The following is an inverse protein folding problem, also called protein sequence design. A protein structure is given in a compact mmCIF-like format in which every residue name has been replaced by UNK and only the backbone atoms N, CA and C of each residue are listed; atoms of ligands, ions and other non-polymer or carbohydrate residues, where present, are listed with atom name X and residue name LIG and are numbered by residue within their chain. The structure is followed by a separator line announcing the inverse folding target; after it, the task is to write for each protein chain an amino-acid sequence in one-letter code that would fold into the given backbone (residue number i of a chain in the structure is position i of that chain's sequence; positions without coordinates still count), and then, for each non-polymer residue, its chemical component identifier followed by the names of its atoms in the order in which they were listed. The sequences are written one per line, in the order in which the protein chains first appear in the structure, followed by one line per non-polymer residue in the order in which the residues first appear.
data_IF_435341154450
#
_entry.id   IF_435341154450
#
_cell.length_a   1.000
_cell.length_b   1.000
_cell.length_c   1.000
_cell.angle_alpha   90.00
_cell.angle_beta   90.00
_cell.angle_gamma   90.00
#
_symmetry.space_group_name_H-M   'P 1'
#
loop_
_entity.id
_entity.type
_entity.pdbx_description
1 polymer ?
#
# COMPACT_ATOMS: atom_id res chain seq x y z
N UNK A 1 8.77 -15.36 -30.45
CA UNK A 1 8.49 -16.34 -29.40
C UNK A 1 8.74 -15.46 -28.10
N UNK A 2 7.74 -15.30 -27.62
CA UNK A 2 7.53 -14.85 -25.90
C UNK A 2 8.74 -15.13 -24.87
N UNK A 3 9.36 -14.00 -24.51
CA UNK A 3 10.86 -14.41 -23.40
C UNK A 3 10.65 -15.02 -22.32
N UNK A 4 11.65 -16.00 -22.46
CA UNK A 4 11.26 -16.90 -21.17
C UNK A 4 11.53 -15.69 -19.54
N UNK A 5 10.31 -15.80 -19.13
CA UNK A 5 10.04 -14.73 -17.71
C UNK A 5 11.12 -14.97 -16.67
N UNK A 6 12.29 -16.67 -17.35
CA UNK A 6 13.34 -16.57 -15.91
C UNK A 6 14.47 -15.89 -16.20
N UNK A 7 14.47 -15.42 -17.61
CA UNK A 7 15.86 -14.61 -18.24
C UNK A 7 15.88 -13.40 -17.84
N UNK A 8 17.03 -12.66 -16.73
CA UNK A 8 16.72 -10.97 -16.57
C UNK A 8 16.65 -10.73 -17.70
N UNK A 9 15.37 -9.67 -18.08
CA UNK A 9 15.52 -8.84 -18.93
C UNK A 9 16.96 -7.71 -18.86
N UNK A 10 17.66 -7.65 -19.87
CA UNK A 10 18.96 -6.51 -20.18
C UNK A 10 18.54 -4.93 -20.39
N UNK A 11 19.19 -4.38 -20.67
CA UNK A 11 19.30 -2.97 -20.93
C UNK A 11 18.50 -2.77 -22.64
N UNK A 12 19.71 -3.58 -23.20
CA UNK A 12 19.62 -3.94 -24.55
C UNK A 12 17.88 -4.51 -25.11
N UNK A 13 17.64 -5.42 -24.19
CA UNK A 13 16.28 -6.15 -24.31
C UNK A 13 15.22 -4.86 -24.27
N UNK A 14 15.69 -4.42 -23.11
CA UNK A 14 13.99 -3.06 -22.98
C UNK A 14 14.51 -1.99 -23.94
N UNK A 15 15.70 -1.83 -24.32
CA UNK A 15 15.34 -1.34 -25.66
C UNK A 15 15.09 -1.80 -27.29
N UNK A 16 15.32 -2.83 -27.38
CA UNK A 16 14.50 -3.46 -28.32
C UNK A 16 13.15 -3.61 -28.43
N UNK A 17 12.90 -4.23 -27.52
CA UNK A 17 11.07 -4.02 -26.93
C UNK A 17 10.23 -2.77 -26.85
N UNK A 18 11.07 -1.19 -26.37
CA UNK A 18 10.31 -0.16 -26.54
C UNK A 18 10.62 0.22 -28.02
N UNK A 19 11.57 0.40 -29.21
CA UNK A 19 11.70 0.72 -30.06
C UNK A 19 10.71 -0.09 -31.22
N UNK A 20 10.24 -1.06 -31.22
CA UNK A 20 9.08 -1.40 -31.84
C UNK A 20 7.89 -0.92 -31.19
N UNK A 21 7.53 -0.59 -30.19
CA UNK A 21 6.06 0.15 -29.73
C UNK A 21 6.17 1.97 -30.14
N UNK A 22 7.49 2.36 -29.53
CA UNK A 22 7.48 3.73 -29.39
C UNK A 22 8.43 4.30 -30.33
N UNK A 23 9.82 3.91 -30.86
CA UNK A 23 9.77 4.07 -31.94
C UNK A 23 11.38 4.37 -31.29
N UNK A 24 12.34 4.85 -31.95
CA UNK A 24 14.07 4.97 -31.56
C UNK A 24 14.07 5.19 -29.86
N UNK A 25 14.82 4.32 -29.21
CA UNK A 25 15.40 4.96 -28.07
C UNK A 25 16.45 5.58 -27.81
N UNK A 26 17.33 7.13 -27.51
CA UNK A 26 18.15 7.82 -27.03
C UNK A 26 18.84 7.29 -26.26
N UNK A 27 18.69 6.88 -25.17
CA UNK A 27 19.28 6.90 -23.79
C UNK A 27 18.00 5.83 -23.03
N UNK A 28 18.95 4.74 -22.07
CA UNK A 28 18.04 3.77 -21.03
C UNK A 28 18.80 3.65 -19.87
N UNK A 29 18.01 3.61 -18.91
CA UNK A 29 18.63 3.68 -17.45
C UNK A 29 17.55 2.64 -16.79
N UNK A 30 18.66 1.63 -15.81
CA UNK A 30 17.74 0.93 -14.53
C UNK A 30 17.07 1.86 -13.98
N UNK A 31 15.67 1.63 -13.63
CA UNK A 31 15.26 2.56 -12.52
C UNK A 31 14.59 1.47 -10.93
N UNK A 32 14.78 2.10 -9.96
CA UNK A 32 14.26 0.67 -9.04
C UNK A 32 12.31 1.03 -9.04
N UNK A 33 12.26 -0.15 -9.32
CA UNK A 33 10.71 -0.90 -9.17
C UNK A 33 10.52 -1.84 -8.00
N UNK A 34 9.39 -2.38 -8.16
CA UNK A 34 8.75 -2.87 -7.35
C UNK A 34 9.28 -4.35 -7.29
N UNK A 35 9.55 -4.87 -6.00
CA UNK A 35 10.16 -5.65 -5.68
C UNK A 35 9.66 -7.49 -6.33
N UNK A 36 10.59 -7.84 -7.65
CA UNK A 36 10.57 -8.72 -8.33
C UNK A 36 9.86 -8.36 -9.94
N UNK A 37 10.09 -6.98 -10.11
CA UNK A 37 10.07 -6.40 -11.42
C UNK A 37 11.34 -5.44 -11.63
N UNK A 38 11.62 -5.77 -13.17
CA UNK A 38 12.44 -4.62 -13.56
C UNK A 38 11.66 -3.24 -14.65
N UNK A 39 12.67 -2.30 -14.26
CA UNK A 39 12.23 -1.06 -14.58
C UNK A 39 12.91 -0.15 -15.59
N UNK A 40 12.93 0.06 -16.37
CA UNK A 40 13.76 0.98 -16.89
C UNK A 40 12.46 2.21 -17.46
N UNK A 41 13.91 3.01 -17.72
CA UNK A 41 13.17 4.65 -17.83
C UNK A 41 14.08 4.71 -19.51
N UNK A 42 13.42 4.99 -20.49
CA UNK A 42 13.87 5.11 -21.53
C UNK A 42 13.33 6.69 -21.98
N UNK A 43 14.84 7.18 -22.56
CA UNK A 43 14.14 8.49 -23.32
C UNK A 43 13.99 8.14 -25.17
N UNK A 44 12.90 8.59 -25.24
CA UNK A 44 13.03 8.31 -26.93
C UNK A 44 13.31 9.27 -27.58
N UNK A 45 14.14 9.22 -28.91
CA UNK A 45 14.93 10.14 -29.51
C UNK A 45 13.11 11.22 -30.08
N UNK A 46 12.37 10.97 -30.19
CA UNK A 46 11.34 12.06 -30.41
C UNK A 46 11.02 12.95 -28.98
N UNK A 47 11.89 12.72 -28.04
CA UNK A 47 11.12 13.22 -26.72
C UNK A 47 10.84 13.17 -25.26
N UNK A 48 9.17 12.37 -25.83
CA UNK A 48 8.87 11.50 -24.54
C UNK A 48 10.05 10.67 -23.91
N UNK A 49 9.60 10.50 -22.60
CA UNK A 49 10.00 9.24 -21.68
C UNK A 49 9.27 8.20 -21.21
N UNK A 50 9.25 7.28 -21.38
CA UNK A 50 8.45 6.19 -20.97
C UNK A 50 9.34 5.47 -20.29
N UNK A 51 8.13 4.17 -19.14
CA UNK A 51 8.96 2.92 -18.97
C UNK A 51 8.69 1.80 -19.25
N UNK A 52 9.38 1.17 -19.16
CA UNK A 52 9.09 -0.52 -19.74
C UNK A 52 9.01 -0.75 -18.06
N UNK A 53 8.33 -1.71 -17.79
CA UNK A 53 7.90 -2.98 -17.09
C UNK A 53 8.48 -4.30 -17.04
N UNK A 54 9.06 -4.91 -16.39
CA UNK A 54 8.97 -6.73 -16.98
C UNK A 54 9.15 -7.13 -15.75
N UNK A 55 7.87 -8.43 -15.57
CA UNK A 55 7.57 -9.08 -14.48
C UNK A 55 6.28 -9.40 -14.13
N UNK A 56 6.05 -10.39 -13.29
CA UNK A 56 5.03 -11.78 -13.66
C UNK A 56 3.36 -10.78 -13.77
N UNK A 57 3.68 -9.51 -12.97
CA UNK A 57 2.22 -8.60 -12.77
C UNK A 57 2.31 -7.54 -13.88
N UNK A 58 2.28 -7.45 -14.75
CA UNK A 58 2.58 -6.38 -15.90
C UNK A 58 1.16 -6.39 -16.60
N UNK A 59 0.12 -7.64 -16.93
CA UNK A 59 -1.02 -7.40 -17.42
C UNK A 59 -2.07 -6.88 -15.95
N UNK A 60 -1.64 -7.30 -14.83
CA UNK A 60 -2.48 -6.79 -13.47
C UNK A 60 -2.27 -5.28 -13.49
N UNK A 61 -0.96 -4.80 -13.29
CA UNK A 61 -0.50 -3.28 -13.25
C UNK A 61 -1.09 -2.81 -14.56
N UNK A 62 -1.06 -3.01 -16.30
CA UNK A 62 -1.53 -2.05 -16.79
C UNK A 62 -3.21 -2.13 -16.74
N UNK A 63 -3.77 -3.08 -16.46
CA UNK A 63 -5.29 -3.32 -15.95
C UNK A 63 -5.23 -2.02 -14.78
N UNK A 64 -4.74 -2.20 -13.26
CA UNK A 64 -4.70 -1.41 -12.58
C UNK A 64 -4.77 0.19 -13.35
N UNK A 65 -3.50 0.74 -14.09
CA UNK A 65 -3.82 1.60 -14.41
C UNK A 65 -4.82 2.43 -14.91
N UNK A 66 -5.33 1.33 -15.68
CA UNK A 66 -6.53 2.16 -17.08
C UNK A 66 -7.76 2.12 -16.13
N UNK A 67 -7.93 0.86 -15.07
CA UNK A 67 -9.30 1.29 -13.87
C UNK A 67 -8.99 2.37 -13.01
N UNK A 68 -7.60 3.39 -12.91
CA UNK A 68 -6.98 4.23 -12.37
C UNK A 68 -7.45 5.20 -12.97
N UNK A 69 -7.50 5.27 -14.19
CA UNK A 69 -7.27 6.72 -15.02
C UNK A 69 -9.00 6.83 -15.47
N UNK A 70 -9.55 5.37 -15.29
CA UNK A 70 -11.02 5.65 -15.87
C UNK A 70 -11.82 6.55 -14.80
N UNK A 71 -11.38 6.21 -13.07
CA UNK A 71 -11.91 6.41 -11.84
C UNK A 71 -11.16 8.68 -12.23
N UNK A 72 -10.70 9.04 -12.95
CA UNK A 72 -9.83 10.23 -13.23
C UNK A 72 -8.72 10.40 -11.58
N UNK A 73 -7.76 9.29 -11.14
CA UNK A 73 -6.69 9.04 -10.71
C UNK A 73 -5.51 9.14 -11.50
N UNK A 74 -4.77 9.96 -11.01
CA UNK A 74 -3.60 10.08 -12.17
C UNK A 74 -2.33 8.95 -11.81
N UNK A 75 -2.60 8.17 -13.11
CA UNK A 75 -1.94 6.69 -13.01
C UNK A 75 -1.38 7.33 -14.75
N UNK A 76 -0.18 6.27 -14.86
CA UNK A 76 0.61 6.04 -16.14
C UNK A 76 -0.46 5.76 -17.52
N UNK A 77 -0.26 6.39 -18.46
CA UNK A 77 -1.01 6.24 -19.59
C UNK A 77 -0.53 4.77 -20.07
N UNK A 78 -1.10 3.54 -20.20
CA UNK A 78 -0.73 2.67 -20.86
C UNK A 78 -0.28 2.17 -22.71
N UNK A 79 0.51 2.35 -22.91
CA UNK A 79 1.20 2.50 -24.36
C UNK A 79 0.99 1.35 -25.11
N UNK A 80 1.62 0.35 -24.36
CA UNK A 80 1.87 -1.43 -24.84
C UNK A 80 1.94 -2.19 -23.66
N UNK A 81 1.46 -3.21 -24.10
CA UNK A 81 1.37 -4.51 -22.92
C UNK A 81 1.41 -5.78 -23.43
N UNK A 82 2.58 -6.41 -23.23
CA UNK A 82 2.92 -8.00 -23.87
C UNK A 82 2.66 -9.08 -22.00
N UNK A 83 2.40 -10.04 -22.36
CA UNK A 83 2.68 -11.10 -21.34
C UNK A 83 3.74 -10.43 -20.73
N UNK A 84 5.02 -9.94 -21.18
CA UNK A 84 6.16 -10.41 -20.39
C UNK A 84 6.82 -9.10 -19.90
N UNK A 85 5.82 -7.64 -20.65
CA UNK A 85 6.19 -6.33 -20.02
C UNK A 85 4.87 -5.86 -20.57
N UNK A 86 5.20 -4.26 -20.26
CA UNK A 86 4.10 -3.34 -20.07
C UNK A 86 4.90 -1.90 -20.82
N UNK A 87 4.60 -0.83 -21.63
CA UNK A 87 4.64 0.29 -21.67
C UNK A 87 3.95 1.24 -20.91
N UNK A 88 4.70 2.46 -20.00
CA UNK A 88 3.89 3.54 -19.59
C UNK A 88 4.37 4.96 -20.14
N UNK A 89 3.70 6.15 -20.36
CA UNK A 89 4.30 7.22 -20.05
C UNK A 89 4.93 7.48 -18.70
N UNK A 90 5.53 8.25 -19.11
CA UNK A 90 6.01 9.12 -17.97
C UNK A 90 4.40 9.70 -16.94
N UNK A 91 4.23 10.14 -15.68
CA UNK A 91 3.48 10.24 -14.96
C UNK A 91 4.33 11.87 -14.60
N UNK A 92 4.06 12.90 -14.35
CA UNK A 92 4.92 14.18 -13.69
C UNK A 92 4.91 13.56 -11.91
N UNK A 93 6.39 13.53 -11.90
CA UNK A 93 7.33 13.13 -11.13
C UNK A 93 8.55 12.40 -11.20
N UNK A 94 9.47 12.48 -10.38
CA UNK A 94 10.95 11.70 -10.60
C UNK A 94 10.91 10.60 -9.78
N UNK A 95 11.61 9.61 -10.57
CA UNK A 95 11.87 8.32 -9.53
C UNK A 95 12.41 9.05 -7.90
N UNK A 96 12.42 7.85 -6.95
CA UNK A 96 12.52 8.74 -5.51
C UNK A 96 14.07 8.58 -5.81
N UNK A 97 14.67 9.37 -5.38
CA UNK A 97 16.09 9.50 -5.24
C UNK A 97 16.80 8.68 -4.14
N UNK A 98 15.64 8.30 -3.02
CA UNK A 98 16.32 7.59 -2.15
C UNK A 98 16.27 6.00 -2.32
N UNK A 99 17.14 5.27 -2.03
CA UNK A 99 17.29 3.71 -2.26
C UNK A 99 15.92 3.33 -1.67
N UNK A 100 15.34 2.08 -2.21
CA UNK A 100 14.20 1.75 -1.06
C UNK A 100 15.51 0.90 -0.08
N UNK A 101 14.56 0.57 0.87
CA UNK A 101 15.26 0.03 2.46
C UNK A 101 14.25 -1.33 2.78
N UNK A 102 14.37 -2.02 3.50
CA UNK A 102 13.55 -3.43 3.70
C UNK A 102 12.31 -2.38 5.03
N UNK A 103 11.35 -2.33 4.72
CA UNK A 103 10.22 -1.51 5.48
C UNK A 103 9.60 -2.83 6.24
N UNK A 104 9.40 -2.31 7.36
CA UNK A 104 8.50 -3.55 8.27
C UNK A 104 7.10 -3.89 7.71
N UNK A 105 6.65 -2.13 7.21
CA UNK A 105 5.13 -2.23 6.91
C UNK A 105 3.55 -2.33 7.32
N UNK A 106 4.14 -2.25 8.18
CA UNK A 106 3.03 -2.54 9.58
C UNK A 106 3.22 -1.98 10.47
N UNK A 107 4.32 -1.07 10.69
CA UNK A 107 4.59 -0.52 11.96
C UNK A 107 3.77 0.25 13.27
N UNK A 108 3.69 -0.37 14.22
CA UNK A 108 2.89 0.00 15.18
C UNK A 108 3.44 -0.30 16.37
N UNK A 109 2.82 0.49 17.85
CA UNK A 109 3.50 0.18 19.16
C UNK A 109 3.16 -1.23 19.29
N UNK A 110 2.38 -2.00 19.10
CA UNK A 110 2.13 -3.34 18.86
C UNK A 110 2.87 -4.23 18.76
N UNK A 111 3.89 -4.11 17.89
CA UNK A 111 5.15 -4.94 17.54
C UNK A 111 6.81 -4.33 17.39
N UNK A 112 6.59 -3.38 18.47
CA UNK A 112 7.49 -2.79 19.01
C UNK A 112 7.49 -3.82 20.69
N UNK A 113 8.95 -4.06 21.24
CA UNK A 113 9.35 -4.99 22.50
C UNK A 113 9.94 -4.27 23.17
N UNK A 114 9.47 -3.94 24.31
CA UNK A 114 10.28 -2.51 25.39
C UNK A 114 10.57 -3.63 27.08
N UNK A 115 11.91 -3.04 27.10
CA UNK A 115 12.29 -3.40 28.61
C UNK A 115 12.53 -2.22 29.07
N UNK A 116 11.84 -1.85 30.21
CA UNK A 116 11.75 -0.56 30.60
C UNK A 116 11.43 1.04 30.06
N UNK A 117 12.57 1.26 30.20
CA UNK A 117 12.62 2.22 29.12
C UNK A 117 13.47 2.36 27.80
N UNK A 118 13.85 0.97 27.14
CA UNK A 118 14.66 0.54 26.25
C UNK A 118 13.38 -0.77 25.17
N UNK A 119 13.46 0.25 24.04
CA UNK A 119 13.17 -0.94 22.83
C UNK A 119 14.08 -1.67 22.21
N UNK A 120 14.14 -2.89 22.79
CA UNK A 120 14.82 -3.90 22.40
C UNK A 120 14.22 -5.04 21.32
N UNK A 121 13.40 -4.50 20.51
CA UNK A 121 13.58 -5.11 19.55
C UNK A 121 11.58 -4.56 18.52
N UNK A 122 12.05 -5.20 17.15
CA UNK A 122 10.45 -5.38 16.49
C UNK A 122 10.63 -6.23 16.06
N UNK A 123 9.04 -6.77 16.61
CA UNK A 123 8.48 -8.02 16.21
C UNK A 123 8.00 -8.09 14.60
N UNK A 124 7.38 -8.83 14.34
CA UNK A 124 6.29 -9.00 13.35
C UNK A 124 6.63 -9.10 11.83
N UNK A 125 7.88 -9.34 11.41
CA UNK A 125 8.09 -8.82 9.98
C UNK A 125 7.32 -9.55 8.89
N UNK A 126 5.82 -10.00 9.28
CA UNK A 126 5.05 -10.96 8.21
C UNK A 126 5.25 -9.70 6.98
N UNK A 127 4.91 -8.59 6.86
CA UNK A 127 4.49 -8.02 6.20
C UNK A 127 5.55 -6.67 5.33
N UNK A 128 6.72 -7.13 5.92
CA UNK A 128 7.88 -6.67 5.61
C UNK A 128 8.19 -6.57 3.91
N UNK A 129 8.61 -5.21 3.44
CA UNK A 129 8.44 -5.02 2.15
C UNK A 129 9.88 -4.35 1.68
N UNK A 130 10.02 -4.11 0.66
CA UNK A 130 10.80 -2.82 0.09
C UNK A 130 10.30 -1.82 -0.33
N UNK A 131 10.71 -0.37 0.36
CA UNK A 131 9.65 0.76 0.18
C UNK A 131 11.02 2.15 0.73
N UNK A 132 10.03 2.94 0.92
CA UNK A 132 10.27 4.10 1.42
C UNK A 132 10.29 4.22 2.86
N UNK A 133 11.51 4.87 3.60
CA UNK A 133 11.58 4.47 5.19
C UNK A 133 10.25 5.60 5.26
N UNK A 134 9.82 6.69 4.95
CA UNK A 134 8.84 7.30 5.78
C UNK A 134 7.70 6.44 5.62
N UNK A 135 7.07 5.41 5.06
CA UNK A 135 5.82 4.89 5.11
C UNK A 135 6.01 4.17 6.61
N UNK A 136 6.47 3.58 7.25
CA UNK A 136 7.14 2.55 8.40
C UNK A 136 6.89 4.53 9.26
N UNK A 137 7.32 5.45 9.05
CA UNK A 137 7.29 6.46 10.22
C UNK A 137 5.56 6.72 10.18
N UNK A 138 5.15 7.02 8.70
CA UNK A 138 3.86 7.01 8.25
C UNK A 138 3.01 6.13 9.40
N UNK A 139 2.80 5.48 9.35
CA UNK A 139 2.52 3.97 9.75
C UNK A 139 2.20 4.20 10.68
N UNK A 140 3.47 4.56 11.62
CA UNK A 140 3.18 4.67 13.05
C UNK A 140 2.59 5.77 13.63
N UNK A 141 2.76 6.88 13.00
CA UNK A 141 2.06 8.00 13.66
C UNK A 141 0.62 7.71 13.59
N UNK A 142 -0.43 7.01 13.06
CA UNK A 142 -1.54 6.81 13.26
C UNK A 142 -1.88 5.95 14.81
N UNK A 143 -0.88 5.79 15.34
CA UNK A 143 -1.04 5.60 17.00
C UNK A 143 -0.83 6.68 17.91
N UNK A 144 -1.30 7.65 17.22
CA UNK A 144 -1.30 9.13 18.09
C UNK A 144 -0.08 9.76 18.37
N UNK A 145 0.13 10.68 18.92
CA UNK A 145 1.18 12.27 19.09
C UNK A 145 2.12 11.62 20.14
N UNK A 146 1.81 11.14 21.74
CA UNK A 146 2.26 10.56 22.30
C UNK A 146 3.37 9.14 22.19
N UNK A 147 2.87 8.54 21.50
CA UNK A 147 4.00 7.29 20.49
C UNK A 147 4.66 7.38 19.45
N UNK A 148 3.91 8.24 18.62
CA UNK A 148 4.77 9.09 17.34
C UNK A 148 6.34 10.18 18.68
N UNK A 149 5.91 11.11 19.13
CA UNK A 149 6.65 11.32 19.94
C UNK A 149 7.81 10.64 20.44
N UNK A 150 7.56 9.58 21.03
CA UNK A 150 8.66 8.84 21.69
C UNK A 150 9.59 8.28 20.68
N UNK A 151 8.45 7.80 19.45
CA UNK A 151 9.59 6.99 18.69
C UNK A 151 10.52 8.17 17.56
N UNK A 152 10.05 9.79 17.65
CA UNK A 152 10.92 10.21 16.75
C UNK A 152 12.15 10.75 17.59
N UNK A 153 11.94 10.86 19.27
CA UNK A 153 12.21 11.43 20.21
C UNK A 153 13.90 10.34 19.96
N UNK A 154 13.60 8.84 19.41
CA UNK A 154 14.61 8.14 19.41
C UNK A 154 15.75 7.95 18.18
N UNK A 155 14.65 8.26 17.05
CA UNK A 155 14.77 8.38 15.90
C UNK A 155 15.96 9.16 15.34
N UNK A 156 16.44 10.44 16.09
CA UNK A 156 17.44 11.56 15.46
C UNK A 156 17.30 11.78 14.10
N UNK A 157 16.02 11.85 13.49
CA UNK A 157 15.84 12.00 12.13
C UNK A 157 14.69 13.44 12.20
N UNK A 158 15.07 14.64 11.50
CA UNK A 158 14.46 15.42 11.15
C UNK A 158 13.28 14.85 9.79
N UNK A 159 12.30 15.44 10.33
CA UNK A 159 10.98 15.10 9.64
C UNK A 159 10.54 16.18 8.79
N UNK A 160 12.01 17.31 8.41
CA UNK A 160 11.29 18.80 8.21
C UNK A 160 11.46 18.27 6.84
N UNK A 161 10.00 18.66 6.49
CA UNK A 161 9.78 18.67 4.73
C UNK A 161 9.24 17.05 4.18
N UNK A 162 8.85 16.43 5.23
CA UNK A 162 8.00 15.36 4.76
C UNK A 162 6.48 15.45 5.31
N UNK A 163 6.40 16.50 5.85
CA UNK A 163 4.79 16.42 5.99
C UNK A 163 3.81 15.88 4.75
N UNK A 164 4.29 16.41 3.46
CA UNK A 164 2.91 15.85 2.41
C UNK A 164 3.45 14.06 2.35
N UNK A 165 4.61 13.83 2.64
CA UNK A 165 4.77 12.75 1.94
C UNK A 165 4.04 11.53 3.18
N UNK A 166 4.38 12.25 4.48
CA UNK A 166 3.73 11.54 5.79
C UNK A 166 2.21 11.45 5.42
N UNK A 167 1.46 12.30 4.97
CA UNK A 167 0.61 12.59 4.83
C UNK A 167 -0.33 11.56 3.79
N UNK A 168 0.64 11.57 2.50
CA UNK A 168 -0.18 10.74 0.96
C UNK A 168 -0.54 9.15 2.26
N UNK A 169 1.39 8.96 2.69
CA UNK A 169 1.38 7.23 3.28
C UNK A 169 0.50 7.08 4.10
N UNK A 170 -0.05 8.27 5.24
CA UNK A 170 -0.94 7.63 5.89
C UNK A 170 -2.82 7.54 5.21
N UNK A 171 -3.18 8.48 4.52
CA UNK A 171 -3.77 7.96 3.06
C UNK A 171 -3.79 6.49 2.74
N UNK A 172 -2.44 6.61 2.30
CA UNK A 172 -2.48 4.92 1.56
C UNK A 172 -2.37 3.81 2.82
N UNK A 173 -1.96 3.56 3.74
CA UNK A 173 -2.46 2.91 4.66
C UNK A 173 -3.54 2.94 5.33
N UNK A 174 -4.05 3.97 5.09
CA UNK A 174 -5.51 3.90 5.85
C UNK A 174 -6.50 3.27 5.36
N UNK A 175 -6.25 3.47 3.44
CA UNK A 175 -6.93 2.64 2.00
C UNK A 175 -6.95 0.92 2.29
N UNK A 176 -5.55 0.94 2.75
CA UNK A 176 -4.94 -0.42 2.55
C UNK A 176 -5.93 -1.59 3.96
N UNK A 177 -6.13 -0.46 5.23
CA UNK A 177 -6.78 -1.09 6.21
C UNK A 177 -7.97 -1.30 5.83
N UNK A 178 -9.00 -0.07 5.02
CA UNK A 178 -10.40 -0.33 4.66
C UNK A 178 -10.60 -1.81 3.87
N UNK A 179 -9.49 -1.94 3.02
CA UNK A 179 -9.68 -3.01 2.23
C UNK A 179 -9.92 -4.30 2.74
N UNK A 180 -8.60 -4.33 3.52
CA UNK A 180 -8.24 -5.24 4.52
C UNK A 180 -9.77 -5.69 5.69
N UNK A 181 -10.41 -5.12 6.17
CA UNK A 181 -11.42 -5.10 6.89
C UNK A 181 -12.30 -4.87 6.17
N UNK A 182 -12.33 -4.78 4.79
CA UNK A 182 -13.80 -5.07 3.61
C UNK A 182 -13.67 -6.93 3.50
N UNK A 183 -12.44 -7.25 3.26
CA UNK A 183 -12.39 -8.17 2.80
C UNK A 183 -12.81 -9.62 4.10
N UNK A 184 -12.47 -9.20 5.17
CA UNK A 184 -13.04 -10.35 6.64
C UNK A 184 -14.93 -9.90 7.20
N UNK A 185 -15.00 -8.75 6.55
CA UNK A 185 -16.42 -8.10 6.95
C UNK A 185 -16.37 -7.22 7.58
N UNK A 186 -15.77 -6.75 8.50
CA UNK A 186 -15.28 -6.26 9.33
C UNK A 186 -15.66 -4.37 9.16
N UNK A 187 -16.72 -3.52 10.20
CA UNK A 187 -17.27 -2.38 10.52
C UNK A 187 -16.52 -1.23 10.46
N UNK A 188 -15.69 -1.49 11.07
CA UNK A 188 -14.30 -0.34 11.59
C UNK A 188 -14.03 0.37 10.53
N UNK A 189 -14.40 0.96 9.58
CA UNK A 189 -14.16 1.86 8.65
C UNK A 189 -14.13 3.05 8.70
N UNK A 190 -14.84 3.85 9.14
CA UNK A 190 -15.12 5.31 9.82
C UNK A 190 -13.98 5.94 10.18
N UNK A 191 -12.42 5.25 10.98
CA UNK A 191 -11.60 6.57 11.27
C UNK A 191 -10.54 6.25 9.99
N UNK A 192 -10.70 5.10 9.31
CA UNK A 192 -9.59 4.91 8.56
C UNK A 192 -10.07 6.23 6.99
N UNK A 193 -11.43 6.14 6.96
CA UNK A 193 -12.04 7.11 6.19
C UNK A 193 -11.19 8.92 6.62
N UNK A 194 -11.77 9.11 7.88
CA UNK A 194 -11.51 10.44 8.40
C UNK A 194 -9.97 10.62 8.33
N UNK A 195 -9.03 9.58 8.33
CA UNK A 195 -7.45 9.62 8.02
C UNK A 195 -7.25 9.81 6.50
N UNK A 196 -7.82 9.80 5.72
CA UNK A 196 -7.77 9.85 4.29
C UNK A 196 -7.58 10.99 4.11
N UNK A 197 -9.48 11.54 4.82
CA UNK A 197 -9.98 13.01 4.41
C UNK A 197 -8.68 13.78 4.91
N UNK A 198 -8.14 13.64 6.00
CA UNK A 198 -7.65 14.30 6.67
C UNK A 198 -6.10 14.76 5.88
N UNK A 199 -5.39 13.49 5.03
CA UNK A 199 -4.67 13.51 4.74
C UNK A 199 -4.77 14.24 3.38
N UNK A 200 -5.70 14.50 2.46
CA UNK A 200 -6.01 15.10 1.76
C UNK A 200 -6.20 16.49 1.31
N UNK A 201 -6.77 16.94 2.36
CA UNK A 201 -7.48 18.31 3.18
C UNK A 201 -6.13 18.68 3.23
N UNK A 202 -5.26 18.28 3.64
CA UNK A 202 -3.64 19.09 3.84
C UNK A 202 -2.64 18.65 2.41
N UNK A 203 -3.57 18.59 0.86
CA UNK A 203 -2.84 18.78 0.08
C UNK A 203 -3.83 18.94 -1.57
N UNK A 204 -4.63 19.75 -0.81
CA UNK A 204 -5.53 20.95 -2.04
C UNK A 204 -4.52 21.78 -2.50
N UNK A 205 -4.14 21.48 -3.43
CA UNK A 205 -3.77 22.24 -4.77
C UNK A 205 -5.15 22.02 -5.47
N UNK A 206 -5.78 23.26 -5.73
CA UNK A 206 -7.04 23.43 -6.16
C UNK A 206 -6.73 22.90 -7.69
N UNK A 207 -7.29 21.77 -8.07
CA UNK A 207 -7.47 21.63 -9.45
C UNK A 207 -8.65 21.99 -9.59
N UNK A 208 -9.13 22.57 -10.97
CA UNK A 208 -10.38 23.51 -10.87
C UNK A 208 -11.34 22.33 -12.02
N UNK A 209 -12.17 21.82 -10.52
CA UNK A 209 -13.09 21.11 -11.07
C UNK A 209 -14.09 21.59 -11.97
N UNK A 210 -14.43 21.58 -12.91
CA UNK A 210 -15.37 21.64 -14.01
C UNK A 210 -17.10 21.37 -13.06
N UNK A 211 -17.68 22.13 -12.67
CA UNK A 211 -19.04 21.49 -12.10
C UNK A 211 -19.54 20.61 -12.82
N UNK A 212 -20.47 19.51 -12.42
CA UNK A 212 -21.35 18.88 -13.02
C UNK A 212 -22.54 19.04 -13.35
N UNK A 213 -23.02 19.18 -14.44
CA UNK A 213 -24.29 19.65 -15.04
C UNK A 213 -25.59 19.51 -14.63
N UNK A 214 -26.04 19.72 -13.63
CA UNK A 214 -27.29 19.51 -12.38
C UNK A 214 -28.18 18.50 -13.15
N UNK A 215 -28.40 17.02 -12.70
CA UNK A 215 -29.36 15.91 -12.36
C UNK A 215 -30.52 16.66 -11.98
N UNK A 216 -31.83 17.12 -12.89
CA UNK A 216 -33.08 17.19 -12.36
C UNK A 216 -33.85 15.78 -11.53
N UNK A 217 -34.01 16.25 -10.04
CA UNK A 217 -35.04 15.63 -9.47
C UNK A 217 -36.12 14.87 -9.68
N UNK A 218 -36.73 13.70 -10.07
CA UNK A 218 -37.70 13.47 -10.17
C UNK A 218 -38.20 12.65 -9.13
N UNK A 219 -39.14 12.70 -8.05
CA UNK A 219 -39.11 12.17 -6.96
C UNK A 219 -40.69 11.88 -7.44
N UNK A 220 -41.38 10.55 -7.15
CA UNK A 220 -42.56 10.73 -6.49
C UNK A 220 -42.42 9.50 -5.72
N UNK A 221 -43.88 9.87 -4.84
CA UNK A 221 -43.83 9.09 -3.61
C UNK A 221 -44.64 7.77 -3.87
N UNK A 222 -44.64 6.96 -2.63
CA UNK A 222 -45.41 6.41 -2.18
C UNK A 222 -45.36 5.25 -0.62
N UNK A 223 -46.19 5.95 0.75
CA UNK A 223 -46.39 5.25 1.65
C UNK A 223 -46.48 3.10 2.16
N UNK A 224 -46.12 3.34 2.60
CA UNK A 224 -46.24 2.00 3.14
C UNK A 224 -46.40 1.92 4.69
N UNK A 225 -47.48 1.28 5.63
CA UNK A 225 -47.41 1.74 6.56
C UNK A 225 -46.93 0.35 7.86
N UNK A 226 -46.55 0.60 9.04
CA UNK A 226 -46.43 -0.22 10.34
C UNK A 226 -47.25 -1.42 10.65
N UNK A 227 -47.21 -2.81 10.83
CA UNK A 227 -47.80 -3.44 12.26
C UNK A 227 -46.90 -4.60 12.28
N UNK A 228 -47.18 -5.00 13.29
CA UNK A 228 -46.79 -6.39 14.72
C UNK A 228 -46.02 -7.29 14.36
N UNK A 229 -45.83 -7.87 15.56
CA UNK A 229 -44.92 -8.83 15.54
C UNK A 229 -45.21 -10.60 15.78
N UNK A 230 -44.75 -11.22 15.52
CA UNK A 230 -44.78 -12.89 15.59
C UNK A 230 -43.03 -13.42 15.83
N UNK A 231 -43.54 -13.83 17.23
CA UNK A 231 -42.21 -14.67 17.97
C UNK A 231 -42.21 -15.82 16.71
N UNK A 232 -41.20 -16.65 16.18
CA UNK A 232 -40.98 -17.80 15.83
C UNK A 232 -39.14 -17.97 15.75
N UNK A 233 -38.35 -18.72 16.09
CA UNK A 233 -37.16 -18.82 15.97
C UNK A 233 -36.86 -19.27 14.22
N UNK A 234 -36.23 -18.67 13.18
CA UNK A 234 -35.61 -19.10 12.19
C UNK A 234 -34.40 -19.73 11.76
N UNK A 235 -34.52 -20.69 10.99
CA UNK A 235 -33.18 -21.44 10.57
C UNK A 235 -32.21 -20.48 10.37
N UNK A 236 -32.41 -19.68 10.02
CA UNK A 236 -31.61 -18.22 9.22
C UNK A 236 -30.47 -17.95 10.40
N UNK A 237 -30.55 -18.03 11.57
CA UNK A 237 -29.57 -18.26 12.90
C UNK A 237 -28.71 -19.14 13.42
N UNK A 238 -29.17 -20.36 12.66
CA UNK A 238 -28.92 -21.59 12.79
C UNK A 238 -27.70 -21.94 11.63
N UNK A 239 -28.18 -21.38 10.81
CA UNK A 239 -27.31 -21.01 9.36
C UNK A 239 -25.83 -19.86 9.40
N UNK A 240 -26.50 -18.90 10.25
CA UNK A 240 -25.76 -17.58 10.38
C UNK A 240 -24.48 -18.44 11.59
N UNK A 241 -24.66 -19.17 12.85
CA UNK A 241 -23.54 -19.32 13.89
C UNK A 241 -23.24 -20.68 13.10
N UNK A 242 -23.14 -21.65 12.07
CA UNK A 242 -22.97 -22.89 11.93
C UNK A 242 -21.33 -22.04 10.43
N UNK A 243 -22.59 -21.15 9.52
CA UNK A 243 -21.50 -20.50 8.63
C UNK A 243 -20.65 -19.59 9.39
N UNK A 244 -20.96 -18.82 10.50
CA UNK A 244 -19.56 -17.98 11.28
C UNK A 244 -18.57 -18.91 11.40
N UNK A 245 -18.55 -20.30 12.37
CA UNK A 245 -18.01 -21.47 13.06
C UNK A 245 -16.76 -21.95 11.49
N UNK A 246 -17.51 -22.00 10.38
CA UNK A 246 -16.89 -22.79 9.05
C UNK A 246 -16.12 -21.80 8.27
N UNK A 247 -16.42 -20.92 8.53
CA UNK A 247 -15.70 -19.33 7.25
C UNK A 247 -14.81 -19.04 8.49
N UNK A 248 -14.96 -18.70 9.84
CA UNK A 248 -13.49 -18.69 10.78
C UNK A 248 -12.48 -19.52 10.47
N UNK A 249 -12.47 -20.91 10.51
CA UNK A 249 -11.89 -21.75 10.39
C UNK A 249 -11.04 -21.95 8.91
N UNK A 250 -12.11 -21.82 7.72
CA UNK A 250 -11.31 -21.55 6.75
C UNK A 250 -10.60 -20.30 6.84
N UNK A 251 -11.26 -18.99 6.78
CA UNK A 251 -9.90 -17.65 6.86
C UNK A 251 -9.29 -17.97 7.51
N UNK A 252 -9.18 -18.44 8.60
CA UNK A 252 -7.67 -18.53 9.23
C UNK A 252 -6.93 -19.31 8.55
N UNK A 253 -7.60 -20.75 8.05
CA UNK A 253 -6.69 -21.44 7.39
C UNK A 253 -6.03 -21.00 6.18
N UNK A 254 -7.00 -19.88 5.23
CA UNK A 254 -6.12 -19.32 4.45
C UNK A 254 -5.01 -18.16 4.53
N UNK A 255 -5.48 -17.27 5.79
CA UNK A 255 -4.39 -16.56 6.17
C UNK A 255 -3.36 -16.99 6.56
N UNK A 256 -2.84 -18.60 7.55
CA UNK A 256 -2.04 -19.10 7.67
C UNK A 256 -1.45 -19.78 6.42
N UNK A 257 -1.92 -20.52 5.55
CA UNK A 257 -1.48 -20.97 4.53
C UNK A 257 -0.81 -19.46 3.40
N UNK A 258 -1.22 -18.30 3.50
CA UNK A 258 -0.82 -16.64 3.11
C UNK A 258 0.27 -16.48 3.63
N UNK A 259 0.10 -16.70 4.68
CA UNK A 259 1.67 -16.28 5.80
C UNK A 259 2.77 -16.96 5.68
N UNK A 260 2.51 -18.46 5.49
CA UNK A 260 3.49 -19.80 5.51
C UNK A 260 3.64 -19.86 4.07
N UNK A 261 3.36 -19.18 3.19
CA UNK A 261 3.60 -19.40 1.71
C UNK A 261 4.65 -18.00 1.50
N UNK A 262 3.76 -17.19 2.14
CA UNK A 262 5.00 -15.64 2.19
C UNK A 262 6.56 -16.01 3.22
N UNK A 263 6.36 -16.63 4.38
CA UNK A 263 7.08 -16.73 4.97
C UNK A 263 8.39 -17.91 4.63
N UNK A 264 7.73 -18.60 3.57
CA UNK A 264 8.28 -19.89 3.28
C UNK A 264 9.57 -19.09 1.43
N UNK A 265 9.00 -17.81 1.15
CA UNK A 265 9.52 -17.56 -0.41
C UNK A 265 8.68 -18.03 -1.30
N UNK A 266 7.97 -18.38 -1.72
CA UNK A 266 7.14 -19.68 -2.31
C UNK A 266 6.65 -18.50 -3.99
N UNK A 267 6.43 -17.05 -2.98
CA UNK A 267 6.00 -15.90 -4.19
C UNK A 267 6.66 -15.02 -4.37
N UNK A 268 8.22 -14.59 -3.25
CA UNK A 268 9.24 -13.89 -3.99
C UNK A 268 10.71 -14.46 -3.64
N UNK A 269 11.74 -14.45 -4.56
CA UNK A 269 12.40 -15.86 -4.76
C UNK A 269 13.86 -15.60 -3.32
N UNK A 270 14.28 -16.34 -3.59
CA UNK A 270 15.71 -16.87 -2.13
C UNK A 270 15.49 -16.20 -0.74
N UNK A 271 15.49 -16.82 0.02
CA UNK A 271 15.86 -17.01 1.62
C UNK A 271 17.61 -16.93 1.24
N UNK A 272 17.93 -15.85 1.18
CA UNK A 272 19.37 -15.54 1.85
C UNK A 272 19.77 -13.89 1.76
N UNK A 273 19.09 -13.69 2.87
CA UNK A 273 19.86 -12.11 3.52
C UNK A 273 19.21 -11.38 4.42
N UNK A 274 19.87 -11.52 5.83
CA UNK A 274 20.20 -10.83 6.67
C UNK A 274 20.31 -9.93 6.89
N UNK A 275 19.76 -8.55 6.83
CA UNK A 275 20.49 -7.17 6.67
C UNK A 275 20.40 -7.01 7.84
N UNK A 276 21.61 -6.55 8.13
CA UNK A 276 22.24 -5.92 9.30
C UNK A 276 21.72 -4.34 9.39
N UNK A 277 21.35 -4.19 10.12
CA UNK A 277 20.63 -2.63 10.44
C UNK A 277 21.23 -2.12 10.83
N UNK A 278 20.64 -0.48 9.53
CA UNK A 278 21.61 0.31 9.41
C UNK A 278 20.77 1.74 10.41
N UNK A 279 19.85 1.22 11.35
CA UNK A 279 19.30 1.69 12.24
C UNK A 279 18.89 1.87 13.55
N UNK A 280 20.36 1.47 14.22
CA UNK A 280 20.32 1.63 15.67
C UNK A 280 20.26 2.77 16.34
N UNK A 281 19.13 2.74 17.25
CA UNK A 281 18.79 4.40 17.98
C UNK A 281 20.21 4.32 19.29
N UNK A 282 21.06 5.63 18.75
CA UNK A 282 22.24 6.33 19.33
C UNK A 282 22.02 6.76 20.29
N UNK A 283 20.75 6.89 21.07
CA UNK A 283 20.26 7.71 22.11
C UNK A 283 19.27 7.26 23.01
N UNK A 284 19.13 6.91 24.23
CA UNK A 284 18.19 7.05 25.35
C UNK A 284 17.32 8.33 25.88
N UNK A 285 16.23 7.74 25.52
CA UNK A 285 15.03 9.06 25.40
C UNK A 285 14.73 8.41 26.40
N UNK A 286 14.40 8.72 27.87
CA UNK A 286 13.65 8.69 28.76
C UNK A 286 12.24 9.57 28.58
N UNK A 287 11.03 9.16 28.47
CA UNK A 287 9.79 9.51 28.49
C UNK A 287 9.34 9.97 30.00
N UNK A 288 8.68 11.00 30.28
CA UNK A 288 8.40 10.96 31.63
C UNK A 288 7.25 9.54 31.71
N UNK A 289 7.14 8.69 33.19
CA UNK A 289 6.35 7.66 33.11
C UNK A 289 5.35 8.21 33.31
N UNK A 290 4.08 8.13 32.38
CA UNK A 290 2.85 8.03 32.55
C UNK A 290 2.58 6.83 32.81
N UNK A 291 1.95 7.46 34.25
CA UNK A 291 0.98 5.80 35.10
C UNK A 291 -0.53 5.63 34.37
N UNK A 292 -0.40 5.07 33.40
CA UNK A 292 -1.76 4.01 32.71
C UNK A 292 -1.90 3.24 33.58
N UNK A 293 -2.14 2.80 34.17
CA UNK A 293 -2.76 1.54 34.62
C UNK A 293 -4.09 1.35 33.93
N UNK A 294 -3.79 -0.11 32.71
CA UNK A 294 -4.80 -0.47 32.46
C UNK A 294 -5.29 -1.92 33.06
N UNK A 295 -6.39 -1.48 33.72
CA UNK A 295 -7.30 -2.61 34.63
C UNK A 295 -7.89 -2.63 33.39
N UNK A 296 -7.86 -4.04 32.94
CA UNK A 296 -8.55 -5.50 32.28
C UNK A 296 -9.83 -5.98 33.27
N UNK A 297 -11.02 -5.27 32.79
CA UNK A 297 -11.93 -5.94 32.99
C UNK A 297 -12.53 -6.92 32.29
#
# INVERSE_FOLDING_TARGET
MPPDTRTPLTEADAVTYATAAVGPIAHVEPVQGFAGNRTFRLHTAAGPVVYLKAGASVEDEARTCELARAADVPAPRILHVEPAYLLAAEVPGGPSASAAVLTQADLHPRQSYAVGDDLTGIIDWGDARYGDPPFDIAWFTMSGSAATGALLAGYVVELTGLDRTISMYRALSALMAIHAKHATGGEWIVPHITTIEAGLAGQLIRVPSWAPVAMVEAADGRSMSKTCRGSWWSRARMNADWSMTSRWRAITSAYVRWSKRMAAGFLFGSASYTPSVPFLATRRASAPSSTARWTAG
#
